data_IF_439418575927
#
_entry.id   IF_439418575927
#
_cell.length_a   1.000
_cell.length_b   1.000
_cell.length_c   1.000
_cell.angle_alpha   90.00
_cell.angle_beta   90.00
_cell.angle_gamma   90.00
#
_symmetry.space_group_name_H-M   'P 1'
#
loop_
_entity.id
_entity.type
_entity.pdbx_description
1 polymer ?
#
# COMPACT_ATOMS: atom_id res chain seq x y z
N UNK A 1 29.74 23.89 -55.48
CA UNK A 1 29.80 22.69 -54.64
C UNK A 1 28.97 23.21 -53.49
N UNK A 2 27.63 23.02 -53.11
CA UNK A 2 27.22 22.80 -51.86
C UNK A 2 27.16 21.42 -50.93
N UNK A 3 27.29 21.91 -49.47
CA UNK A 3 27.33 20.67 -48.55
C UNK A 3 26.00 21.05 -48.51
N UNK A 4 24.84 19.58 -48.64
CA UNK A 4 23.72 19.63 -48.25
C UNK A 4 23.50 19.44 -46.21
N UNK A 5 22.40 19.98 -45.81
CA UNK A 5 22.18 19.99 -44.82
C UNK A 5 22.26 18.67 -43.83
N UNK A 6 22.29 18.98 -43.14
CA UNK A 6 22.59 17.95 -41.64
C UNK A 6 21.95 18.51 -40.84
N UNK A 7 20.74 17.53 -40.47
CA UNK A 7 19.74 17.39 -39.24
C UNK A 7 19.99 17.68 -37.99
N UNK A 8 19.40 19.10 -37.96
CA UNK A 8 19.24 19.67 -36.59
C UNK A 8 18.02 19.22 -35.94
N UNK A 9 17.64 18.16 -35.88
CA UNK A 9 15.88 17.30 -35.38
C UNK A 9 16.13 16.44 -34.32
N UNK A 10 17.40 15.93 -34.20
CA UNK A 10 18.31 14.80 -33.27
C UNK A 10 17.81 14.94 -31.89
N UNK A 11 17.96 16.49 -31.51
CA UNK A 11 18.89 16.63 -30.38
C UNK A 11 17.18 17.00 -29.09
N UNK A 12 16.02 17.71 -29.58
CA UNK A 12 15.03 17.88 -29.02
C UNK A 12 13.93 16.95 -28.72
N UNK A 13 13.84 15.64 -29.48
CA UNK A 13 12.96 14.55 -28.70
C UNK A 13 13.77 13.90 -27.43
N UNK A 14 15.10 14.28 -26.96
CA UNK A 14 15.59 13.26 -26.17
C UNK A 14 15.28 13.90 -24.33
N UNK A 15 14.84 15.41 -24.50
CA UNK A 15 14.46 15.57 -23.55
C UNK A 15 13.09 15.74 -22.90
N UNK A 16 12.41 15.21 -23.88
CA UNK A 16 10.82 15.26 -23.62
C UNK A 16 10.64 14.02 -22.45
N UNK A 17 11.56 12.98 -22.56
CA UNK A 17 11.14 11.31 -22.14
C UNK A 17 11.34 11.53 -20.44
N UNK A 18 12.04 12.21 -19.98
CA UNK A 18 12.83 12.31 -18.78
C UNK A 18 11.40 12.83 -17.69
N UNK A 19 10.76 13.75 -18.18
CA UNK A 19 9.90 14.00 -17.25
C UNK A 19 8.61 13.19 -16.94
N UNK A 20 8.38 12.20 -17.48
CA UNK A 20 7.64 11.32 -17.10
C UNK A 20 7.48 10.06 -16.05
N UNK A 21 9.08 9.90 -15.60
CA UNK A 21 9.76 9.01 -14.61
C UNK A 21 9.49 9.60 -13.05
N UNK A 22 8.87 10.83 -12.48
CA UNK A 22 9.06 11.43 -11.32
C UNK A 22 7.44 10.87 -11.08
N UNK A 23 6.52 10.52 -11.69
CA UNK A 23 5.46 9.96 -10.79
C UNK A 23 5.62 8.61 -10.19
N UNK A 24 6.26 7.92 -9.53
CA UNK A 24 6.36 7.30 -8.60
C UNK A 24 5.30 7.30 -7.65
N UNK A 25 4.12 6.98 -8.01
CA UNK A 25 3.10 6.41 -6.71
C UNK A 25 3.26 6.82 -5.40
N UNK A 26 3.14 8.24 -5.64
CA UNK A 26 2.72 8.58 -4.38
C UNK A 26 0.88 9.08 -4.20
N UNK A 27 0.39 7.73 -4.60
CA UNK A 27 -0.90 7.43 -3.68
C UNK A 27 -0.91 7.91 -2.54
N UNK A 28 -2.04 8.58 -1.94
CA UNK A 28 -2.49 8.34 -0.83
C UNK A 28 -2.56 7.62 0.37
N UNK A 29 -1.74 7.00 1.30
CA UNK A 29 -2.05 6.28 1.89
C UNK A 29 -3.99 5.97 2.59
N UNK A 30 -4.68 4.96 2.29
CA UNK A 30 -5.95 4.53 3.25
C UNK A 30 -5.63 4.86 4.20
N UNK A 31 -6.13 6.16 4.86
CA UNK A 31 -6.35 6.30 6.49
C UNK A 31 -7.29 5.41 7.21
N UNK A 32 -8.30 3.87 6.88
CA UNK A 32 -8.76 3.47 7.52
C UNK A 32 -8.02 1.73 7.11
N UNK A 33 -7.44 1.93 6.14
CA UNK A 33 -6.51 0.77 6.58
C UNK A 33 -4.99 0.70 7.09
N UNK A 34 -4.39 1.80 6.99
CA UNK A 34 -3.74 2.04 8.30
C UNK A 34 -3.94 2.33 9.69
N UNK A 35 -5.04 2.65 10.42
CA UNK A 35 -5.83 2.74 11.42
C UNK A 35 -5.85 1.39 11.84
N UNK A 36 -6.49 0.01 10.60
CA UNK A 36 -6.68 -1.03 11.10
C UNK A 36 -5.70 -1.75 10.97
N UNK A 37 -4.17 -1.76 10.52
CA UNK A 37 -3.47 -2.86 10.01
C UNK A 37 -2.34 -2.49 11.74
N UNK A 38 -2.38 -0.85 11.99
CA UNK A 38 -1.77 -0.41 13.13
C UNK A 38 -2.09 -1.32 14.29
N UNK A 39 -3.54 -1.46 14.76
CA UNK A 39 -3.86 -2.24 15.72
C UNK A 39 -3.62 -3.70 15.34
N UNK A 40 -3.67 -4.38 14.00
CA UNK A 40 -3.44 -5.80 14.11
C UNK A 40 -1.89 -5.74 14.38
N UNK A 41 -0.72 -4.80 14.10
CA UNK A 41 0.46 -4.99 14.33
C UNK A 41 0.56 -5.25 16.02
N UNK A 42 0.28 -3.80 16.50
CA UNK A 42 -0.12 -4.02 18.16
C UNK A 42 -0.38 -5.26 18.70
N UNK A 43 -1.26 -5.92 17.89
CA UNK A 43 -1.78 -6.82 18.76
C UNK A 43 -0.72 -8.37 18.78
N UNK A 44 -0.38 -8.48 17.13
CA UNK A 44 0.64 -9.91 16.81
C UNK A 44 1.78 -8.86 17.54
N UNK A 45 2.52 -8.28 17.81
CA UNK A 45 3.47 -7.85 19.19
C UNK A 45 3.42 -8.08 20.36
N UNK A 46 1.95 -7.73 20.66
CA UNK A 46 1.49 -8.36 22.17
C UNK A 46 1.32 -9.58 22.30
N UNK A 47 0.99 -10.70 21.62
CA UNK A 47 0.77 -11.73 21.56
C UNK A 47 1.65 -12.86 21.32
N UNK A 48 2.77 -12.53 20.37
CA UNK A 48 3.93 -12.97 20.37
C UNK A 48 4.51 -12.83 21.14
N UNK A 49 4.91 -13.48 22.29
CA UNK A 49 5.66 -14.04 23.40
C UNK A 49 6.94 -14.37 22.81
N UNK A 50 7.45 -13.99 22.31
CA UNK A 50 8.63 -14.16 21.76
C UNK A 50 8.92 -15.51 21.02
N UNK A 51 7.55 -15.60 20.29
CA UNK A 51 7.79 -17.27 19.31
C UNK A 51 8.43 -16.87 17.99
N UNK A 52 9.78 -16.81 17.91
CA UNK A 52 10.71 -17.16 17.08
C UNK A 52 9.87 -18.22 15.69
N UNK A 53 9.41 -17.54 14.76
CA UNK A 53 8.99 -18.97 14.01
C UNK A 53 8.03 -18.81 12.69
N UNK A 54 7.04 -17.81 12.96
CA UNK A 54 6.00 -17.83 11.91
C UNK A 54 5.84 -15.66 11.74
N UNK A 55 6.53 -15.81 10.35
CA UNK A 55 6.21 -14.73 9.75
C UNK A 55 5.79 -13.20 11.01
N UNK A 56 7.02 -12.33 10.85
CA UNK A 56 6.85 -11.06 11.77
C UNK A 56 5.68 -10.42 10.78
N UNK A 57 4.69 -9.67 11.52
CA UNK A 57 3.71 -8.82 10.83
C UNK A 57 4.50 -7.64 10.18
N UNK A 58 4.18 -7.44 8.78
CA UNK A 58 4.67 -6.02 8.18
C UNK A 58 3.37 -5.27 7.95
N UNK A 59 3.55 -4.24 8.46
CA UNK A 59 2.47 -3.15 9.01
C UNK A 59 2.37 -2.73 7.40
N UNK A 60 3.62 -2.46 6.94
CA UNK A 60 3.23 -1.48 5.25
C UNK A 60 2.55 -2.78 4.68
N UNK A 61 3.30 -3.92 4.25
CA UNK A 61 2.48 -4.67 3.60
C UNK A 61 0.93 -4.77 3.96
N UNK A 62 0.67 -5.38 4.71
CA UNK A 62 -1.12 -5.16 5.30
C UNK A 62 -1.57 -3.51 4.90
N UNK A 63 -0.93 -2.63 4.80
CA UNK A 63 -1.31 -1.32 4.14
C UNK A 63 -1.70 -1.69 2.96
N UNK A 64 -0.37 -2.04 2.19
CA UNK A 64 -0.74 -1.85 0.71
C UNK A 64 -1.74 -3.04 0.08
N UNK A 65 -1.64 -3.69 1.01
CA UNK A 65 -2.79 -5.18 0.69
C UNK A 65 -3.77 -4.77 1.07
N UNK A 66 -4.54 -3.95 1.78
CA UNK A 66 -5.75 -3.39 2.42
C UNK A 66 -5.91 -2.37 1.16
N UNK A 67 -4.86 -1.32 1.29
CA UNK A 67 -5.42 -0.23 0.02
C UNK A 67 -5.75 -0.89 -1.24
N UNK A 68 -5.41 -2.30 -1.96
CA UNK A 68 -5.46 -2.62 -3.13
C UNK A 68 -6.88 -3.18 -3.29
N UNK A 69 -7.31 -4.04 -2.04
CA UNK A 69 -8.49 -4.52 -1.64
C UNK A 69 -9.74 -3.43 -1.76
N UNK A 70 -9.00 -2.42 -1.27
CA UNK A 70 -10.08 -1.09 -1.04
C UNK A 70 -10.46 -0.67 -2.61
N UNK A 71 -9.45 -0.17 -3.22
CA UNK A 71 -9.85 0.06 -4.37
C UNK A 71 -11.07 -0.80 -5.41
N UNK A 72 -10.76 -1.99 -5.32
CA UNK A 72 -11.83 -3.18 -6.23
C UNK A 72 -12.87 -2.93 -5.35
N UNK A 73 -14.63 -2.32 -6.00
CA UNK A 73 -15.37 -2.80 -5.77
C UNK A 73 -16.34 -3.91 -5.42
N UNK A 74 -15.53 -5.12 -5.40
CA UNK A 74 -15.79 -6.57 -5.12
C UNK A 74 -15.24 -7.06 -4.07
N UNK A 75 -13.88 -6.27 -3.39
CA UNK A 75 -13.75 -6.64 -2.33
C UNK A 75 -13.67 -5.38 -1.23
N UNK A 76 -14.10 -4.12 -1.80
CA UNK A 76 -14.54 -3.12 -0.70
C UNK A 76 -15.20 -3.48 0.61
N UNK A 77 -16.49 -4.01 0.28
CA UNK A 77 -17.19 -4.77 1.43
C UNK A 77 -16.48 -5.19 2.72
N UNK A 78 -15.75 -6.37 2.03
CA UNK A 78 -14.51 -7.19 3.28
C UNK A 78 -14.06 -6.08 3.86
N UNK A 79 -13.60 -5.45 3.11
CA UNK A 79 -12.75 -4.20 3.84
C UNK A 79 -13.06 -3.65 4.66
N UNK A 80 -14.28 -3.21 4.52
CA UNK A 80 -15.03 -2.24 5.38
C UNK A 80 -15.70 -3.21 6.38
N UNK A 81 -16.26 -4.11 6.71
CA UNK A 81 -16.35 -5.15 7.12
C UNK A 81 -15.46 -5.91 8.17
N UNK A 82 -14.36 -6.17 7.92
CA UNK A 82 -12.87 -5.80 8.69
C UNK A 82 -12.80 -4.76 9.29
N UNK A 83 -12.87 -3.72 8.88
CA UNK A 83 -12.45 -2.17 9.69
C UNK A 83 -13.55 -2.13 10.93
N UNK A 84 -14.89 -2.75 10.67
CA UNK A 84 -15.81 -2.88 11.47
C UNK A 84 -15.89 -3.85 12.76
N UNK A 85 -15.54 -4.87 12.17
CA UNK A 85 -14.82 -6.48 13.06
C UNK A 85 -13.74 -5.63 14.11
N UNK A 86 -12.95 -5.10 13.87
CA UNK A 86 -11.37 -4.89 14.55
C UNK A 86 -11.69 -3.25 15.55
N UNK A 87 -12.87 -2.86 14.80
CA UNK A 87 -13.14 -1.38 15.88
C UNK A 87 -14.48 -1.94 16.70
N UNK A 88 -15.17 -2.87 16.84
CA UNK A 88 -15.91 -4.03 17.17
C UNK A 88 -15.26 -4.48 18.40
N UNK A 89 -14.24 -4.90 18.30
CA UNK A 89 -13.83 -5.88 19.21
C UNK A 89 -12.92 -4.61 20.02
N UNK A 90 -12.83 -3.75 20.41
CA UNK A 90 -12.53 -2.82 21.57
C UNK A 90 -11.46 -3.04 22.45
N UNK A 91 -10.68 -3.34 21.64
CA UNK A 91 -9.01 -3.44 21.88
C UNK A 91 -8.63 -4.36 22.53
N UNK A 92 -9.61 -5.82 22.33
CA UNK A 92 -8.86 -6.68 22.51
C UNK A 92 -8.45 -7.83 21.53
N UNK A 93 -6.87 -7.80 21.75
CA UNK A 93 -6.24 -8.62 20.51
C UNK A 93 -6.66 -10.16 20.20
N UNK A 94 -7.38 -11.10 21.23
CA UNK A 94 -7.49 -12.22 20.03
C UNK A 94 -8.92 -11.56 19.74
N UNK A 95 -9.93 -10.93 19.44
CA UNK A 95 -11.16 -10.62 18.92
C UNK A 95 -10.41 -9.63 17.57
N UNK A 96 -9.47 -9.07 17.99
CA UNK A 96 -8.99 -8.60 16.72
C UNK A 96 -8.33 -9.46 15.39
N UNK A 97 -7.67 -10.23 16.21
CA UNK A 97 -6.66 -10.60 15.17
C UNK A 97 -7.44 -12.13 14.84
N UNK A 98 -8.99 -12.46 15.39
CA UNK A 98 -10.11 -13.44 14.68
C UNK A 98 -11.13 -12.56 13.51
N UNK A 99 -10.74 -11.38 13.14
CA UNK A 99 -11.82 -10.51 12.33
C UNK A 99 -11.29 -10.80 10.95
N UNK A 100 -12.77 -11.34 10.31
CA UNK A 100 -12.62 -11.86 8.75
C UNK A 100 -12.20 -10.75 7.82
#
# INVERSE_FOLDING_TARGET
>A
MSPSGSSRVGAALAVALALTAGAACNQPRSKLCTDVCAKEAECVEKLDDGKEGEGVFDEGDCVAACAALQRDQQTLPRVQAHATCVQAAGGDCTKILACP
#
